data_IF_398315544310
#
_entry.id   IF_398315544310
#
_cell.length_a   1.000
_cell.length_b   1.000
_cell.length_c   1.000
_cell.angle_alpha   90.00
_cell.angle_beta   90.00
_cell.angle_gamma   90.00
#
_symmetry.space_group_name_H-M   'P 1'
#
loop_
_entity.id
_entity.type
_entity.pdbx_description
1 polymer ?
#
# COMPACT_ATOMS: atom_id res chain seq x y z
N UNK A 1 3.38 5.12 25.61
CA UNK A 1 2.90 5.65 27.14
C UNK A 1 1.33 5.34 26.66
N UNK A 2 0.56 4.59 27.64
CA UNK A 2 -0.79 3.97 28.13
C UNK A 2 -1.94 5.11 27.61
N UNK A 3 -2.37 4.73 26.77
CA UNK A 3 -3.59 5.62 26.62
C UNK A 3 -4.62 6.42 27.76
N UNK A 4 -3.96 7.54 28.40
CA UNK A 4 -4.13 8.45 29.08
C UNK A 4 -5.78 9.32 28.40
N UNK A 5 -6.58 9.65 29.60
CA UNK A 5 -7.46 10.37 29.15
C UNK A 5 -7.21 12.09 28.46
N UNK A 6 -6.30 12.56 28.61
CA UNK A 6 -5.52 13.56 27.64
C UNK A 6 -5.13 13.82 26.50
N UNK A 7 -5.19 12.33 25.64
CA UNK A 7 -4.48 11.83 24.51
C UNK A 7 -5.26 12.32 23.28
N UNK A 8 -4.55 13.53 22.15
CA UNK A 8 -5.39 13.93 21.49
C UNK A 8 -4.45 13.78 20.12
N UNK A 9 -4.85 12.87 19.50
CA UNK A 9 -4.23 12.06 18.18
C UNK A 9 -4.65 12.80 17.06
N UNK A 10 -4.05 13.22 15.90
CA UNK A 10 -3.82 13.20 14.63
C UNK A 10 -3.41 11.55 14.19
N UNK A 11 -3.92 11.07 13.20
CA UNK A 11 -3.07 10.06 12.42
C UNK A 11 -3.98 10.05 11.24
N UNK A 12 -2.83 9.99 10.07
CA UNK A 12 -3.12 10.22 8.59
C UNK A 12 -2.54 9.30 7.87
N UNK A 13 -3.20 8.39 7.15
CA UNK A 13 -2.88 7.19 6.30
C UNK A 13 -3.08 8.14 5.00
N UNK A 14 -1.63 8.41 3.95
CA UNK A 14 -1.79 9.09 2.97
C UNK A 14 -1.36 8.53 1.63
N UNK A 15 -2.38 7.98 0.64
CA UNK A 15 -1.95 7.03 -0.69
C UNK A 15 -1.95 8.02 -1.77
N UNK A 16 -1.51 7.49 -3.15
CA UNK A 16 -1.13 8.12 -4.13
C UNK A 16 -3.10 7.84 -4.86
N UNK A 17 -4.00 7.63 -4.30
CA UNK A 17 -5.31 7.51 -4.60
C UNK A 17 -6.25 8.14 -4.14
N UNK A 18 -5.41 8.52 -2.68
CA UNK A 18 -6.99 9.10 -1.84
C UNK A 18 -5.93 8.86 -0.06
N UNK A 19 -6.75 9.63 0.59
CA UNK A 19 -5.85 9.97 2.37
C UNK A 19 -6.86 9.50 3.47
N UNK A 20 -7.11 8.61 4.50
CA UNK A 20 -7.60 8.52 5.32
C UNK A 20 -6.92 9.53 6.63
N UNK A 21 -8.14 10.09 7.22
CA UNK A 21 -7.32 11.13 8.64
C UNK A 21 -8.39 10.04 9.90
N UNK A 22 -7.91 9.62 11.04
CA UNK A 22 -8.05 9.52 12.33
C UNK A 22 -8.40 10.49 13.16
N UNK A 23 -9.38 10.62 14.05
CA UNK A 23 -9.05 11.87 15.58
C UNK A 23 -9.25 11.04 16.40
N UNK A 24 -8.61 10.97 17.62
CA UNK A 24 -8.91 10.23 18.70
C UNK A 24 -8.29 11.56 19.22
N UNK A 25 -9.79 11.41 20.69
CA UNK A 25 -9.79 12.96 21.16
C UNK A 25 -10.66 12.27 22.24
N UNK A 26 -10.28 12.50 23.63
CA UNK A 26 -10.90 11.86 24.63
C UNK A 26 -11.54 10.90 25.16
N UNK A 27 -10.95 9.67 24.32
CA UNK A 27 -11.66 8.57 24.46
C UNK A 27 -12.62 7.90 23.07
N UNK A 28 -12.48 8.92 21.97
CA UNK A 28 -13.74 8.93 20.69
C UNK A 28 -13.18 9.42 19.56
N UNK A 29 -13.02 8.33 18.92
CA UNK A 29 -12.41 8.13 17.41
C UNK A 29 -13.46 8.10 16.44
N UNK A 30 -13.00 9.44 15.87
CA UNK A 30 -13.83 9.21 14.55
C UNK A 30 -12.45 9.22 13.01
N UNK A 31 -13.32 8.76 12.24
CA UNK A 31 -12.68 8.76 10.74
C UNK A 31 -13.13 9.49 9.90
N UNK A 32 -12.25 10.34 8.86
CA UNK A 32 -13.12 10.92 7.73
C UNK A 32 -11.35 10.14 6.72
N UNK A 33 -12.49 10.57 5.53
CA UNK A 33 -11.52 10.56 4.05
C UNK A 33 -11.25 11.62 3.72
N UNK A 34 -10.06 12.39 2.78
CA UNK A 34 -9.57 12.84 1.89
C UNK A 34 -8.50 12.64 0.64
N UNK A 35 -8.68 14.08 0.04
CA UNK A 35 -8.00 13.25 -1.29
C UNK A 35 -6.53 12.94 -1.18
N UNK A 36 -6.21 12.75 -1.90
CA UNK A 36 -4.40 12.02 -2.88
C UNK A 36 -3.60 12.76 -2.22
N UNK A 37 -2.73 11.82 -2.13
CA UNK A 37 -1.46 12.21 -1.95
C UNK A 37 -0.52 12.56 -3.35
N UNK A 38 -0.08 13.80 -3.67
CA UNK A 38 0.93 13.89 -5.01
C UNK A 38 1.80 13.90 -4.76
N UNK A 39 2.83 13.21 -5.01
CA UNK A 39 4.44 12.81 -5.11
C UNK A 39 5.25 13.86 -5.42
N UNK A 40 4.72 14.28 -6.99
CA UNK A 40 5.47 15.18 -7.46
C UNK A 40 5.24 16.49 -7.08
N UNK A 41 4.93 16.64 -5.32
CA UNK A 41 4.58 17.97 -4.55
C UNK A 41 5.02 17.88 -3.42
N UNK A 42 5.46 18.90 -2.57
CA UNK A 42 6.17 18.39 -1.26
C UNK A 42 4.94 17.91 -0.66
N UNK A 43 5.62 16.51 0.26
CA UNK A 43 4.61 15.68 0.90
C UNK A 43 4.35 16.17 2.09
N UNK A 44 5.58 16.83 3.07
CA UNK A 44 5.11 17.44 4.04
C UNK A 44 3.75 18.68 4.73
N UNK A 45 4.09 19.63 3.49
CA UNK A 45 3.04 20.74 3.06
C UNK A 45 1.11 20.02 2.85
N UNK A 46 1.42 18.68 2.29
CA UNK A 46 0.22 18.69 1.72
C UNK A 46 -0.30 17.57 3.09
N UNK A 47 0.99 16.93 4.07
CA UNK A 47 -0.17 15.70 5.17
C UNK A 47 -0.61 17.24 5.90
N UNK A 48 0.23 18.40 6.08
CA UNK A 48 -0.08 19.50 7.32
C UNK A 48 -1.38 20.45 6.82
N UNK A 49 -1.26 20.28 5.46
CA UNK A 49 -2.79 20.47 4.94
C UNK A 49 -3.79 19.39 5.32
N UNK A 50 -3.95 18.67 5.13
CA UNK A 50 -4.56 17.86 5.56
C UNK A 50 -5.34 17.39 6.74
N UNK A 51 -4.33 17.65 8.03
CA UNK A 51 -3.96 17.92 9.09
C UNK A 51 -5.09 18.76 9.85
N UNK A 52 -4.49 20.29 9.24
CA UNK A 52 -5.54 21.14 9.32
C UNK A 52 -7.29 21.33 8.91
N UNK A 53 -7.46 20.83 7.91
CA UNK A 53 -8.66 20.80 7.30
C UNK A 53 -9.34 19.64 8.33
N UNK A 54 -9.09 18.32 8.97
CA UNK A 54 -9.40 17.54 10.04
C UNK A 54 -10.01 18.30 10.82
N UNK A 55 -8.98 19.56 11.41
CA UNK A 55 -9.14 20.08 12.83
C UNK A 55 -10.02 21.00 12.50
N UNK A 56 -10.26 21.73 11.21
CA UNK A 56 -11.09 22.57 11.33
C UNK A 56 -12.17 23.17 11.71
N UNK A 57 -12.91 21.96 12.30
CA UNK A 57 -14.42 22.14 12.92
C UNK A 57 -14.22 21.06 14.48
N UNK A 58 -12.65 21.07 14.68
CA UNK A 58 -12.50 20.66 15.79
C UNK A 58 -12.19 21.64 16.96
N UNK A 59 -12.44 21.43 17.72
CA UNK A 59 -12.00 22.71 18.97
C UNK A 59 -11.40 22.58 19.72
N UNK A 60 -10.16 21.13 19.35
CA UNK A 60 -9.79 20.74 20.18
C UNK A 60 -8.18 20.50 19.22
N UNK A 61 -6.97 20.96 20.79
CA UNK A 61 -5.78 21.35 20.21
C UNK A 61 -5.33 19.68 20.38
N UNK A 62 -4.84 19.33 19.22
CA UNK A 62 -4.18 18.02 18.89
C UNK A 62 -2.64 18.24 19.61
N UNK A 63 -2.19 16.94 20.90
CA UNK A 63 -0.90 17.23 20.19
C UNK A 63 0.29 16.24 19.86
N UNK A 64 -0.46 15.30 18.93
CA UNK A 64 0.35 14.19 18.26
C UNK A 64 -0.48 14.51 16.79
N UNK A 65 0.92 14.44 16.09
CA UNK A 65 0.14 13.89 14.54
C UNK A 65 1.32 12.99 13.86
N UNK A 66 0.63 11.51 13.37
CA UNK A 66 1.83 10.53 13.09
C UNK A 66 1.17 10.66 11.90
N UNK A 67 1.61 10.78 10.66
CA UNK A 67 1.42 10.25 9.24
C UNK A 67 2.18 8.94 8.59
N UNK A 68 1.56 8.07 7.88
CA UNK A 68 1.95 7.07 7.10
C UNK A 68 1.42 7.26 6.05
N UNK A 69 2.85 7.53 4.92
CA UNK A 69 2.25 8.27 3.64
C UNK A 69 3.49 7.25 2.50
N UNK A 70 2.86 7.92 0.85
CA UNK A 70 3.76 7.36 0.14
C UNK A 70 4.66 8.61 -0.53
N UNK A 71 5.35 8.16 -0.93
CA UNK A 71 6.23 9.57 -1.74
C UNK A 71 7.05 9.65 -0.45
N UNK A 72 7.67 9.12 0.80
CA UNK A 72 8.62 9.71 1.52
C UNK A 72 9.69 9.18 1.66
N UNK A 73 10.67 10.29 0.49
CA UNK A 73 11.73 10.09 0.62
C UNK A 73 13.16 10.30 1.44
N UNK A 74 14.14 9.93 2.37
CA UNK A 74 14.93 11.07 3.13
C UNK A 74 14.89 12.40 3.18
N UNK A 75 14.89 12.97 1.44
CA UNK A 75 14.68 14.20 1.85
C UNK A 75 13.42 15.09 2.02
N UNK A 76 12.59 14.41 1.40
CA UNK A 76 11.02 14.54 1.67
C UNK A 76 10.83 14.43 3.67
N UNK A 77 11.17 13.70 4.15
CA UNK A 77 11.03 13.42 5.37
C UNK A 77 11.31 14.22 6.14
N UNK A 78 10.42 15.31 6.73
CA UNK A 78 10.87 16.77 7.23
C UNK A 78 10.04 16.72 8.19
N UNK A 79 10.27 16.23 9.65
CA UNK A 79 9.35 16.48 11.04
C UNK A 79 9.50 17.38 11.57
N UNK A 80 10.96 18.18 11.55
CA UNK A 80 10.96 19.81 11.92
C UNK A 80 9.78 20.61 11.15
N UNK A 81 10.01 20.40 9.60
CA UNK A 81 9.05 21.36 8.72
C UNK A 81 7.05 20.94 9.33
N UNK A 82 6.57 19.77 9.32
CA UNK A 82 5.75 19.71 9.90
C UNK A 82 5.50 19.78 11.06
N UNK A 83 5.92 19.53 12.39
CA UNK A 83 6.00 20.54 13.33
C UNK A 83 5.78 21.72 13.12
N UNK A 84 6.73 22.69 12.72
CA UNK A 84 6.30 23.87 12.37
C UNK A 84 5.03 24.45 11.75
N UNK A 85 5.06 23.47 10.91
CA UNK A 85 3.83 23.78 9.87
C UNK A 85 2.22 23.57 10.89
N UNK A 86 2.28 22.72 11.63
CA UNK A 86 1.18 22.51 12.64
C UNK A 86 1.28 23.14 13.85
N UNK A 87 2.31 23.31 14.63
CA UNK A 87 2.44 24.23 15.82
C UNK A 87 0.84 25.36 16.20
N UNK A 88 0.82 25.68 15.14
CA UNK A 88 -0.90 26.86 15.28
C UNK A 88 -1.81 25.84 16.00
N UNK A 89 -1.91 24.44 15.96
CA UNK A 89 -3.34 23.49 15.86
C UNK A 89 -2.87 22.67 17.28
N UNK A 90 -1.73 23.23 17.75
CA UNK A 90 -1.40 22.61 19.09
C UNK A 90 -0.22 21.16 19.11
N UNK A 91 -0.32 20.81 17.69
CA UNK A 91 0.52 20.07 17.89
C UNK A 91 2.34 20.21 18.40
N UNK A 92 2.33 18.82 18.97
CA UNK A 92 4.00 19.56 19.96
C UNK A 92 5.13 18.24 19.53
N UNK A 93 4.26 17.01 18.85
CA UNK A 93 4.40 15.91 18.74
C UNK A 93 4.57 15.66 17.50
N UNK A 94 5.43 15.36 16.43
CA UNK A 94 5.19 14.70 14.93
C UNK A 94 6.22 13.50 14.61
N UNK A 95 5.30 12.25 13.80
CA UNK A 95 5.96 11.12 13.31
C UNK A 95 5.62 11.00 12.05
N UNK A 96 6.76 10.64 11.26
CA UNK A 96 6.43 10.78 9.83
C UNK A 96 7.02 8.90 9.38
N UNK A 97 6.47 8.13 8.89
CA UNK A 97 6.67 6.85 7.90
C UNK A 97 6.43 6.91 6.63
N UNK A 98 7.00 6.08 6.46
CA UNK A 98 7.12 5.47 4.55
C UNK A 98 5.65 4.28 5.23
N UNK A 99 3.97 4.45 3.79
CA UNK A 99 3.30 4.04 4.21
C UNK A 99 3.10 2.60 4.03
N UNK A 100 4.57 2.00 3.82
CA UNK A 100 4.84 0.75 4.09
C UNK A 100 4.90 0.05 5.74
N UNK A 101 5.37 1.26 6.35
CA UNK A 101 5.46 0.68 7.63
C UNK A 101 4.09 0.84 8.53
N UNK A 102 3.22 1.80 8.06
CA UNK A 102 1.75 2.07 8.67
C UNK A 102 1.17 0.34 8.12
N UNK A 103 1.17 0.21 6.93
CA UNK A 103 0.86 -1.10 6.35
C UNK A 103 1.16 -2.20 7.26
N UNK A 104 2.69 -2.39 7.42
CA UNK A 104 3.07 -3.40 8.08
C UNK A 104 2.81 -3.63 9.42
N UNK A 105 2.48 -2.72 10.19
CA UNK A 105 2.22 -2.26 11.90
C UNK A 105 0.32 -2.47 11.57
N UNK A 106 -0.55 -1.98 10.74
CA UNK A 106 -1.61 -2.51 10.29
C UNK A 106 -1.82 -3.63 10.80
N UNK A 107 -1.09 -4.24 9.83
CA UNK A 107 -1.42 -5.74 9.32
C UNK A 107 -0.51 -6.80 10.20
N UNK A 108 0.23 -6.61 10.80
CA UNK A 108 1.51 -7.36 11.62
C UNK A 108 1.82 -7.01 13.08
N UNK A 109 1.20 -5.71 13.77
CA UNK A 109 1.48 -4.86 14.96
C UNK A 109 3.32 -5.10 14.80
N UNK A 110 4.00 -5.20 15.98
CA UNK A 110 5.31 -5.78 16.42
C UNK A 110 5.65 -6.62 16.16
N UNK A 111 5.01 -7.66 15.55
CA UNK A 111 5.76 -9.06 15.31
C UNK A 111 6.42 -8.84 14.19
N UNK A 112 7.53 -9.91 14.07
CA UNK A 112 8.49 -9.50 12.78
C UNK A 112 7.51 -10.80 12.02
N UNK A 113 8.17 -10.49 10.76
CA UNK A 113 7.27 -11.14 9.62
C UNK A 113 6.86 -9.96 8.10
N UNK A 114 6.65 -10.14 7.35
CA UNK A 114 6.71 -10.04 6.16
C UNK A 114 5.18 -8.84 5.49
N UNK A 115 4.74 -7.86 5.11
CA UNK A 115 3.27 -7.19 4.55
C UNK A 115 3.98 -6.77 3.19
N UNK A 116 2.85 -7.24 2.60
CA UNK A 116 3.03 -6.96 1.08
C UNK A 116 1.83 -5.78 0.78
N UNK A 117 2.03 -5.04 0.60
CA UNK A 117 1.40 -3.74 0.43
C UNK A 117 0.71 -3.96 -1.01
N UNK A 118 -0.31 -4.11 -1.54
CA UNK A 118 -0.61 -4.30 -3.16
C UNK A 118 -2.02 -3.10 -3.78
N UNK A 119 -1.54 -2.01 -3.80
CA UNK A 119 -2.79 -0.83 -4.22
C UNK A 119 -2.48 -0.60 -6.41
N UNK A 120 -2.55 0.14 -6.13
CA UNK A 120 -1.66 0.58 -7.70
C UNK A 120 -0.15 0.27 -8.03
N UNK A 121 -0.08 0.90 -7.02
CA UNK A 121 1.70 -0.05 -6.98
C UNK A 121 1.88 -0.90 -6.04
N UNK A 122 3.18 -1.61 -5.72
CA UNK A 122 3.30 -2.55 -4.38
C UNK A 122 4.67 -2.21 -3.93
N UNK A 123 4.61 -2.55 -2.82
CA UNK A 123 5.57 -2.28 -1.86
C UNK A 123 5.50 -3.60 -1.08
N UNK A 124 6.75 -4.47 -0.70
CA UNK A 124 6.97 -5.42 0.14
C UNK A 124 8.24 -5.00 1.30
N UNK A 125 7.63 -5.21 2.69
CA UNK A 125 8.36 -4.33 3.71
C UNK A 125 8.81 -6.04 4.59
N UNK A 126 9.60 -6.41 4.72
CA UNK A 126 10.24 -7.56 5.82
C UNK A 126 10.68 -6.67 7.16
N UNK A 127 10.17 -6.84 8.12
CA UNK A 127 11.28 -6.93 9.39
C UNK A 127 11.60 -7.69 10.24
N UNK A 128 12.49 -8.01 10.54
CA UNK A 128 13.24 -9.19 11.66
C UNK A 128 14.33 -9.17 12.11
N UNK A 129 14.98 -10.15 12.44
CA UNK A 129 16.34 -9.94 13.43
C UNK A 129 17.06 -9.00 13.01
N UNK A 130 17.41 -8.95 11.56
CA UNK A 130 18.47 -8.42 10.86
C UNK A 130 17.88 -6.85 10.02
N UNK A 131 16.81 -6.88 10.84
CA UNK A 131 16.37 -5.20 10.65
C UNK A 131 15.46 -4.88 9.81
N UNK A 132 15.33 -3.91 8.94
CA UNK A 132 13.93 -3.93 7.89
C UNK A 132 14.68 -4.20 6.45
N UNK A 133 13.91 -4.98 5.47
CA UNK A 133 13.98 -4.74 4.23
C UNK A 133 13.10 -4.50 3.42
N UNK A 134 12.61 -3.35 2.68
CA UNK A 134 11.92 -2.50 1.40
C UNK A 134 12.31 -3.28 0.17
N UNK A 135 11.53 -4.44 -0.51
CA UNK A 135 11.67 -4.79 -1.85
C UNK A 135 10.62 -4.56 -2.92
N UNK A 136 10.69 -3.93 -4.00
CA UNK A 136 10.36 -3.41 -5.07
C UNK A 136 9.72 -2.02 -4.38
N UNK A 137 8.82 -1.83 -4.50
CA UNK A 137 7.69 -0.05 -4.84
C UNK A 137 8.90 1.05 -5.35
N UNK A 138 9.67 0.29 -6.84
CA UNK A 138 10.20 1.39 -7.63
C UNK A 138 9.58 1.99 -8.49
N UNK A 139 7.56 1.69 -8.49
CA UNK A 139 7.03 2.52 -9.47
C UNK A 139 6.47 1.87 -10.44
N UNK A 140 5.60 2.02 -11.40
CA UNK A 140 5.06 1.26 -12.78
C UNK A 140 6.14 1.21 -13.84
N UNK A 141 6.60 1.96 -13.42
CA UNK A 141 7.60 1.97 -15.12
C UNK A 141 8.88 0.86 -14.69
N UNK A 142 9.48 0.97 -13.44
CA UNK A 142 10.69 0.08 -13.23
C UNK A 142 10.07 -1.40 -12.56
N UNK A 143 9.12 -1.43 -11.65
CA UNK A 143 8.91 -2.41 -10.71
C UNK A 143 7.30 -2.20 -10.75
N UNK A 144 6.74 -2.66 -9.47
CA UNK A 144 5.44 -2.87 -8.73
C UNK A 144 5.00 -4.34 -9.48
N UNK A 145 5.96 -5.34 -9.28
CA UNK A 145 5.46 -6.39 -10.12
C UNK A 145 4.09 -7.29 -9.39
N UNK A 146 3.10 -7.43 -9.67
CA UNK A 146 2.30 -8.11 -9.25
C UNK A 146 1.14 -6.66 -8.75
N UNK A 147 1.14 -5.65 -8.57
CA UNK A 147 0.38 -4.54 -8.34
C UNK A 147 -0.85 -4.56 -9.70
N UNK A 148 -2.07 -3.78 -9.27
CA UNK A 148 -3.12 -3.41 -9.94
C UNK A 148 -2.77 -2.90 -11.58
N UNK A 149 -1.55 -1.91 -10.99
CA UNK A 149 -1.42 -1.51 -12.78
C UNK A 149 -0.33 -2.69 -13.79
N UNK A 150 0.38 -3.26 -13.02
CA UNK A 150 0.92 -4.71 -13.72
C UNK A 150 0.05 -5.40 -13.82
N UNK A 151 -1.09 -6.01 -13.24
CA UNK A 151 -2.08 -6.57 -14.13
C UNK A 151 -3.11 -6.11 -14.57
N UNK A 152 -3.43 -4.58 -14.70
CA UNK A 152 -4.26 -4.20 -15.47
C UNK A 152 -3.54 -4.32 -16.73
N UNK A 153 -2.26 -3.45 -16.85
CA UNK A 153 -1.43 -3.38 -18.00
C UNK A 153 -1.61 -4.90 -18.67
N UNK A 154 -1.20 -5.93 -18.01
CA UNK A 154 -1.44 -7.03 -19.23
C UNK A 154 -2.43 -7.67 -19.36
N UNK A 155 -3.72 -7.70 -18.71
CA UNK A 155 -5.02 -7.41 -19.41
C UNK A 155 -4.97 -7.01 -20.89
N UNK A 156 -4.72 -5.76 -20.68
CA UNK A 156 -4.62 -5.05 -21.81
C UNK A 156 -4.20 -5.53 -23.08
N UNK A 157 -2.50 -5.91 -22.54
CA UNK A 157 -2.04 -5.84 -23.53
C UNK A 157 -2.53 -7.88 -23.89
N UNK A 158 -3.18 -8.06 -23.47
CA UNK A 158 -3.62 -10.04 -23.07
C UNK A 158 -5.07 -9.38 -24.70
N UNK A 159 -5.77 -8.65 -24.50
CA UNK A 159 -6.69 -7.91 -25.06
C UNK A 159 -6.59 -7.91 -26.46
N UNK A 160 -5.27 -6.39 -26.49
CA UNK A 160 -4.68 -6.26 -28.21
C UNK A 160 -3.86 -7.38 -28.54
N UNK A 161 -3.32 -8.36 -28.26
CA UNK A 161 -3.06 -9.56 -28.63
C UNK A 161 -3.83 -10.44 -28.64
N UNK A 162 -5.55 -10.33 -28.51
CA UNK A 162 -6.24 -11.60 -28.70
C UNK A 162 -6.82 -10.73 -30.35
N UNK A 163 -6.70 -8.91 -30.62
CA UNK A 163 -7.35 -8.62 -30.97
C UNK A 163 -6.62 -8.89 -32.56
N UNK A 164 -5.18 -8.50 -32.48
CA UNK A 164 -4.45 -8.92 -33.72
C UNK A 164 -3.45 -9.99 -34.03
N UNK A 165 -4.77 -10.94 -33.40
CA UNK A 165 -4.23 -12.54 -34.44
C UNK A 165 -3.20 -13.08 -33.20
N UNK A 166 -2.48 -12.02 -32.38
CA UNK A 166 -0.79 -12.93 -31.58
C UNK A 166 -1.06 -13.55 -30.61
N UNK A 167 -2.26 -14.24 -30.59
CA UNK A 167 -2.29 -14.81 -28.93
C UNK A 167 -4.02 -15.62 -29.44
N UNK A 168 -4.93 -16.27 -28.59
CA UNK A 168 -5.73 -17.17 -28.94
C UNK A 168 -6.83 -16.15 -27.89
N UNK A 169 -8.13 -16.57 -28.57
CA UNK A 169 -9.19 -15.28 -28.02
C UNK A 169 -9.51 -15.32 -26.62
N UNK A 170 -10.04 -14.36 -25.84
CA UNK A 170 -10.48 -14.01 -24.48
C UNK A 170 -11.31 -13.02 -24.29
N UNK A 171 -12.12 -12.89 -23.25
CA UNK A 171 -13.23 -12.14 -22.55
C UNK A 171 -12.52 -10.53 -22.44
N UNK A 172 -11.21 -10.57 -22.10
CA UNK A 172 -10.45 -9.35 -22.40
C UNK A 172 -10.75 -8.33 -23.24
N UNK A 173 -10.62 -9.13 -24.48
CA UNK A 173 -10.95 -7.93 -25.44
C UNK A 173 -12.66 -7.16 -25.58
N UNK A 174 -13.09 -8.06 -25.27
CA UNK A 174 -14.41 -7.57 -25.20
C UNK A 174 -14.37 -6.53 -23.97
N UNK A 175 -13.83 -7.07 -22.88
CA UNK A 175 -13.93 -6.06 -21.16
C UNK A 175 -13.66 -5.14 -21.48
N UNK A 176 -12.02 -4.55 -22.24
CA UNK A 176 -11.24 -3.39 -23.00
C UNK A 176 -12.39 -2.78 -23.23
N UNK A 177 -13.60 -3.40 -24.68
CA UNK A 177 -14.06 -2.07 -25.22
C UNK A 177 -15.09 -1.58 -24.41
N UNK A 178 -15.73 -2.46 -24.03
CA UNK A 178 -16.21 -2.23 -22.74
C UNK A 178 -16.02 -0.90 -22.53
N UNK A 179 -14.76 -0.94 -21.08
CA UNK A 179 -14.26 0.28 -20.19
C UNK A 179 -14.02 1.38 -20.85
N UNK A 180 -12.70 0.75 -22.04
CA UNK A 180 -12.51 1.95 -23.06
C UNK A 180 -12.60 2.48 -24.06
N UNK A 181 -13.55 1.48 -24.73
CA UNK A 181 -13.90 1.71 -25.81
C UNK A 181 -13.46 0.96 -27.20
N UNK A 182 -13.41 1.23 -28.73
CA UNK A 182 -12.55 0.53 -29.52
C UNK A 182 -11.38 0.10 -29.55
N UNK A 183 -10.70 -1.22 -29.80
CA UNK A 183 -9.45 -1.43 -29.49
C UNK A 183 -8.19 -0.47 -30.16
N UNK A 184 -8.54 -0.45 -31.13
CA UNK A 184 -7.61 0.75 -32.72
C UNK A 184 -7.29 1.66 -32.32
N UNK A 185 -7.61 2.61 -31.40
CA UNK A 185 -7.77 3.48 -30.88
C UNK A 185 -7.18 3.76 -29.41
N UNK A 186 -7.51 2.15 -29.09
CA UNK A 186 -7.42 2.31 -27.09
C UNK A 186 -5.78 3.03 -26.66
N UNK A 187 -4.89 2.50 -27.20
CA UNK A 187 -3.48 3.19 -26.70
C UNK A 187 -3.42 4.65 -27.05
N UNK A 188 -3.96 5.33 -27.74
CA UNK A 188 -4.09 6.47 -28.01
C UNK A 188 -4.49 7.24 -26.43
N UNK A 189 -5.68 6.89 -26.59
CA UNK A 189 -6.88 6.85 -25.22
C UNK A 189 -6.03 7.20 -24.44
N UNK A 190 -5.46 5.70 -23.31
CA UNK A 190 -4.78 5.16 -22.33
C UNK A 190 -3.17 6.50 -22.25
N UNK A 191 -2.90 6.77 -23.04
CA UNK A 191 -1.36 7.58 -23.21
C UNK A 191 -2.01 9.15 -22.82
N UNK A 192 -2.89 9.51 -23.48
CA UNK A 192 -3.29 10.68 -23.47
C UNK A 192 -3.70 11.46 -22.03
N UNK A 193 -4.50 10.30 -21.56
CA UNK A 193 -5.23 10.64 -20.18
C UNK A 193 -4.00 10.81 -18.90
N UNK A 194 -5.28 12.18 -18.76
CA UNK A 194 -4.06 12.30 -17.28
C UNK A 194 -4.03 11.19 -16.07
N UNK A 195 -4.74 10.20 -16.09
CA UNK A 195 -4.98 9.74 -15.09
C UNK A 195 -4.56 8.02 -15.35
N UNK A 196 -4.13 8.03 -17.07
CA UNK A 196 -3.84 6.94 -17.35
C UNK A 196 -3.63 5.53 -16.54
N UNK A 197 -1.80 6.17 -15.10
CA UNK A 197 -1.97 4.62 -14.21
C UNK A 197 -3.24 4.52 -13.50
N UNK A 198 -4.02 5.31 -12.91
CA UNK A 198 -5.21 4.71 -12.35
C UNK A 198 -6.15 3.64 -13.54
N UNK A 199 -6.41 4.61 -14.28
CA UNK A 199 -7.51 3.79 -15.52
C UNK A 199 -6.92 2.81 -15.69
N UNK A 200 -5.52 2.36 -16.08
CA UNK A 200 -4.65 0.99 -16.39
C UNK A 200 -4.70 -0.08 -14.99
N UNK A 201 -4.86 0.76 -13.69
CA UNK A 201 -4.81 -0.25 -12.71
C UNK A 201 -6.20 -0.65 -12.39
N UNK A 202 -7.05 0.20 -12.63
CA UNK A 202 -8.79 -0.14 -12.45
C UNK A 202 -9.02 -1.17 -13.36
N UNK A 203 -8.28 -1.47 -14.52
CA UNK A 203 -8.59 -2.57 -15.24
C UNK A 203 -8.13 -3.72 -14.73
N UNK A 204 -7.46 -3.66 -13.23
CA UNK A 204 -6.83 -5.31 -12.98
C UNK A 204 -7.96 -6.25 -12.14
N UNK A 205 -9.35 -4.76 -11.70
CA UNK A 205 -10.90 -5.72 -11.11
C UNK A 205 -11.27 -6.34 -11.86
N UNK A 206 -11.26 -6.13 -13.43
CA UNK A 206 -11.81 -6.62 -14.65
C UNK A 206 -10.89 -7.90 -14.91
N UNK A 207 -9.65 -8.00 -15.12
CA UNK A 207 -9.43 -9.35 -15.08
C UNK A 207 -9.47 -10.05 -13.88
N UNK A 208 -9.64 -9.72 -12.94
CA UNK A 208 -10.19 -10.54 -12.03
C UNK A 208 -11.22 -11.38 -11.84
N UNK A 209 -12.41 -10.72 -12.23
CA UNK A 209 -14.12 -10.88 -12.54
C UNK A 209 -13.94 -11.81 -14.00
N UNK A 210 -13.44 -11.35 -14.92
CA UNK A 210 -12.50 -12.50 -16.15
C UNK A 210 -12.59 -13.94 -15.87
N UNK A 211 -10.98 -13.69 -14.93
CA UNK A 211 -10.81 -15.19 -14.36
C UNK A 211 -11.86 -15.83 -13.66
N UNK A 212 -12.37 -15.14 -12.53
CA UNK A 212 -13.43 -15.57 -11.91
C UNK A 212 -14.66 -16.41 -13.12
N UNK A 213 -14.87 -15.85 -13.81
CA UNK A 213 -15.74 -16.39 -14.73
C UNK A 213 -15.07 -17.51 -15.65
N UNK A 214 -13.90 -17.91 -15.82
CA UNK A 214 -13.02 -18.85 -16.04
C UNK A 214 -12.46 -18.83 -17.60
N UNK A 215 -12.01 -16.93 -17.95
CA UNK A 215 -10.78 -17.09 -18.67
C UNK A 215 -9.39 -17.54 -18.31
N UNK A 216 -9.07 -18.47 -18.83
CA UNK A 216 -7.87 -18.79 -19.04
C UNK A 216 -6.59 -17.97 -19.06
N UNK A 217 -6.60 -17.21 -20.13
CA UNK A 217 -5.80 -15.77 -19.30
C UNK A 217 -5.45 -15.22 -18.24
N UNK A 218 -6.54 -14.17 -18.15
CA UNK A 218 -7.56 -13.99 -17.28
C UNK A 218 -6.39 -14.47 -15.84
N UNK A 219 -6.95 -15.62 -15.51
CA UNK A 219 -6.35 -16.90 -14.45
C UNK A 219 -4.81 -16.94 -14.52
N UNK A 220 -4.42 -17.05 -15.84
CA UNK A 220 -2.76 -17.23 -15.92
C UNK A 220 -1.58 -15.15 -15.88
N UNK A 221 -2.67 -14.28 -16.26
CA UNK A 221 -1.79 -13.02 -15.52
C UNK A 221 -2.16 -13.08 -14.01
N UNK A 222 -3.28 -13.45 -13.02
CA UNK A 222 -3.28 -13.69 -11.94
C UNK A 222 -1.91 -14.58 -11.38
N UNK A 223 -1.81 -16.22 -12.19
CA UNK A 223 -1.05 -16.28 -11.44
C UNK A 223 0.82 -15.85 -11.26
N UNK A 224 0.90 -15.15 -12.73
CA UNK A 224 2.03 -14.38 -13.08
C UNK A 224 1.90 -13.44 -11.74
N UNK A 225 0.97 -12.66 -11.50
CA UNK A 225 1.34 -11.84 -10.70
C UNK A 225 1.25 -11.87 -9.35
N UNK A 226 1.19 -13.67 -8.52
CA UNK A 226 1.20 -13.94 -7.58
C UNK A 226 2.28 -14.96 -7.37
N UNK A 227 3.32 -14.78 -8.46
CA UNK A 227 4.94 -15.66 -8.37
C UNK A 227 5.66 -14.02 -8.10
N UNK A 228 5.27 -13.10 -8.53
CA UNK A 228 6.41 -11.76 -8.18
C UNK A 228 6.00 -11.61 -7.63
N UNK A 229 4.51 -11.30 -6.56
CA UNK A 229 4.48 -10.87 -5.30
C UNK A 229 5.16 -12.00 -4.52
N UNK A 230 5.15 -13.63 -4.25
CA UNK A 230 5.75 -14.58 -3.85
C UNK A 230 7.30 -14.42 -3.85
N UNK A 231 7.58 -13.99 -5.09
CA UNK A 231 8.97 -13.38 -5.13
C UNK A 231 9.31 -12.02 -4.52
N UNK A 232 8.77 -11.23 -4.06
CA UNK A 232 9.11 -9.92 -3.07
C UNK A 232 9.47 -10.47 -1.76
N UNK A 233 8.25 -11.19 -1.42
CA UNK A 233 7.83 -11.65 -0.01
C UNK A 233 9.03 -12.88 0.23
N UNK A 234 9.62 -13.87 -0.31
CA UNK A 234 10.84 -14.25 0.01
C UNK A 234 11.86 -13.69 -0.18
N UNK A 235 12.56 -12.29 -0.86
CA UNK A 235 13.13 -11.99 -0.61
C UNK A 235 13.45 -10.67 0.24
N UNK A 236 12.61 -10.02 0.97
CA UNK A 236 12.00 -9.39 2.06
C UNK A 236 12.33 -10.61 3.57
N UNK A 237 12.01 -11.60 3.71
CA UNK A 237 12.20 -12.75 4.31
C UNK A 237 13.39 -13.05 4.68
N UNK A 238 14.47 -13.64 4.10
CA UNK A 238 16.11 -13.57 3.69
C UNK A 238 16.36 -12.63 3.80
N UNK A 239 16.20 -11.41 3.37
CA UNK A 239 16.52 -10.25 4.02
C UNK A 239 16.57 -9.58 5.47
N UNK A 240 15.66 -10.35 6.10
CA UNK A 240 15.58 -10.02 7.69
C UNK A 240 15.67 -10.80 8.45
N UNK A 241 16.68 -12.01 7.37
CA UNK A 241 17.20 -13.15 8.65
C UNK A 241 16.66 -14.37 8.81
N UNK A 242 15.02 -14.45 7.61
CA UNK A 242 14.58 -15.77 8.26
C UNK A 242 15.17 -16.97 7.46
N UNK A 243 14.99 -18.06 8.06
CA UNK A 243 15.96 -19.21 6.67
C UNK A 243 14.83 -20.37 6.70
N UNK A 244 14.85 -21.24 5.61
CA UNK A 244 13.91 -22.27 5.50
C UNK A 244 13.60 -23.27 6.81
N UNK A 245 12.15 -23.49 6.77
CA UNK A 245 11.66 -23.53 7.78
C UNK A 245 11.10 -22.95 9.07
N UNK A 246 11.47 -21.61 9.37
CA UNK A 246 10.97 -20.98 10.26
C UNK A 246 9.63 -20.21 10.26
N UNK A 247 9.35 -20.43 11.52
CA UNK A 247 8.03 -20.44 11.76
C UNK A 247 7.85 -18.50 11.07
N UNK A 248 7.37 -18.13 10.37
CA UNK A 248 6.97 -16.60 9.98
C UNK A 248 5.59 -16.21 9.28
N UNK A 249 5.18 -14.76 10.02
CA UNK A 249 4.04 -14.69 9.08
C UNK A 249 4.12 -13.80 8.34
N UNK A 250 3.41 -14.28 6.91
CA UNK A 250 3.51 -13.09 5.80
C UNK A 250 1.70 -12.42 6.04
N UNK A 251 1.82 -11.43 5.83
CA UNK A 251 0.43 -11.12 5.24
C UNK A 251 0.25 -9.67 4.38
N UNK A 252 -1.10 -8.91 4.22
CA UNK A 252 -0.90 -8.23 3.22
C UNK A 252 -1.12 -6.73 3.65
N UNK A 253 -1.49 -5.97 2.85
CA UNK A 253 -2.78 -4.64 2.79
C UNK A 253 -2.98 -4.41 1.51
N UNK A 254 -4.23 -3.95 1.22
CA UNK A 254 -4.38 -2.65 -0.25
C UNK A 254 -5.56 -3.74 -0.55
N UNK A 255 -6.32 -2.90 -1.58
CA UNK A 255 -7.14 -3.68 -2.18
C UNK A 255 -7.25 -4.90 -3.40
N UNK A 256 -6.36 -5.17 -3.69
CA UNK A 256 -6.06 -5.74 -4.88
C UNK A 256 -6.61 -7.24 -4.21
N UNK A 257 -5.29 -8.02 -3.02
CA UNK A 257 -4.88 -8.85 -2.51
C UNK A 257 -5.80 -9.12 -1.62
N UNK A 258 -6.86 -7.69 -1.12
CA UNK A 258 -8.12 -8.36 -0.13
C UNK A 258 -9.87 -8.54 -0.87
N UNK A 259 -9.44 -8.08 -2.39
CA UNK A 259 -10.76 -8.36 -3.03
C UNK A 259 -10.59 -9.37 -4.07
N UNK A 260 -8.99 -9.90 -4.47
CA UNK A 260 -8.97 -10.58 -5.37
C UNK A 260 -8.73 -12.45 -4.50
N UNK A 261 -9.38 -13.30 -4.63
CA UNK A 261 -9.22 -14.26 -3.72
C UNK A 261 -8.67 -15.48 -4.88
N UNK A 262 -8.71 -15.37 -5.54
CA UNK A 262 -7.76 -16.29 -6.76
C UNK A 262 -6.36 -15.82 -6.68
N UNK A 263 -5.95 -14.45 -6.24
CA UNK A 263 -4.74 -13.90 -6.12
C UNK A 263 -4.31 -14.07 -4.95
N UNK A 264 -4.24 -14.41 -3.90
CA UNK A 264 -4.44 -14.78 -2.56
C UNK A 264 -4.12 -16.22 -2.49
N UNK A 265 -5.52 -17.02 -3.16
CA UNK A 265 -4.76 -18.38 -2.96
C UNK A 265 -3.51 -18.61 -3.73
N UNK A 266 -3.18 -18.12 -5.26
CA UNK A 266 -1.82 -18.17 -5.44
C UNK A 266 -0.70 -18.10 -4.93
N UNK A 267 -1.06 -16.77 -4.31
CA UNK A 267 0.02 -16.47 -3.62
C UNK A 267 0.63 -17.16 -2.40
N UNK A 268 -0.69 -17.73 -2.00
CA UNK A 268 -0.19 -18.80 -0.60
C UNK A 268 0.28 -19.87 -0.99
N UNK A 269 -0.35 -20.52 -2.48
CA UNK A 269 0.50 -21.42 -3.03
C UNK A 269 2.05 -21.21 -3.24
N UNK A 270 2.10 -20.82 -3.76
CA UNK A 270 3.44 -20.46 -4.35
C UNK A 270 4.63 -19.88 -3.11
N UNK A 271 3.91 -19.19 -2.07
CA UNK A 271 4.85 -19.14 -0.44
C UNK A 271 4.56 -20.80 0.34
N UNK A 272 4.41 -21.26 0.26
CA UNK A 272 4.24 -22.29 0.71
C UNK A 272 4.85 -23.77 0.02
N UNK A 273 4.69 -23.43 -1.11
CA UNK A 273 6.02 -24.47 -1.79
C UNK A 273 7.20 -23.92 -1.76
N UNK A 274 7.70 -22.31 -2.02
CA UNK A 274 8.99 -21.89 -2.02
C UNK A 274 9.86 -21.43 -0.85
N UNK A 275 8.63 -21.18 0.25
CA UNK A 275 9.29 -21.06 1.68
C UNK A 275 8.24 -21.31 2.71
N UNK A 276 8.87 -22.64 3.09
CA UNK A 276 8.15 -23.73 3.97
C UNK A 276 8.81 -22.96 5.50
N UNK A 277 7.59 -22.51 6.17
CA UNK A 277 7.39 -22.38 7.37
C UNK A 277 6.68 -21.02 7.64
N UNK A 278 6.92 -19.96 6.31
CA UNK A 278 6.45 -18.91 6.14
C UNK A 278 4.44 -19.10 6.01
N UNK A 279 3.80 -18.68 6.45
CA UNK A 279 2.21 -18.92 6.32
C UNK A 279 1.57 -17.26 6.58
N UNK A 280 0.55 -17.31 4.91
CA UNK A 280 0.47 -15.85 4.57
C UNK A 280 -1.24 -15.91 5.49
N UNK A 281 -1.92 -15.19 5.95
CA UNK A 281 -2.45 -14.81 7.27
C UNK A 281 -3.05 -13.80 7.25
N UNK A 282 -4.16 -13.38 7.64
CA UNK A 282 -5.42 -12.07 7.31
C UNK A 282 -4.53 -11.42 8.31
N UNK A 283 -4.64 -10.00 7.78
CA UNK A 283 -3.76 -8.46 8.82
C UNK A 283 -4.90 -8.81 9.34
N UNK A 284 -4.25 -7.89 10.66
CA UNK A 284 -4.28 -7.81 12.09
C UNK A 284 -5.12 -6.46 11.88
N UNK A 285 -5.39 -5.81 11.20
CA UNK A 285 -6.15 -4.21 11.16
C UNK A 285 -5.73 -3.39 9.35
N UNK A 286 -5.94 -2.29 9.71
CA UNK A 286 -5.76 -1.55 8.49
C UNK A 286 -4.15 -1.07 8.80
N UNK A 287 -3.99 0.12 7.35
CA UNK A 287 -2.70 0.88 7.57
C UNK A 287 -3.33 2.34 8.33
N UNK A 288 -4.71 2.21 8.83
CA UNK A 288 -4.43 3.58 10.10
C UNK A 288 -4.53 3.10 10.84
N UNK A 289 -4.71 2.03 11.48
CA UNK A 289 -4.98 1.34 12.51
C UNK A 289 -2.58 0.87 12.97
N UNK A 290 -2.53 1.12 11.67
CA UNK A 290 -0.51 0.67 12.21
C UNK A 290 -0.10 2.20 11.85
N UNK A 291 -0.52 3.49 11.39
CA UNK A 291 -0.51 4.19 12.35
C UNK A 291 -0.18 5.33 13.27
N UNK A 292 -1.46 4.72 13.97
CA UNK A 292 -1.37 4.90 15.61
C UNK A 292 -0.98 3.84 16.06
N UNK A 293 0.00 2.90 15.49
CA UNK A 293 0.72 2.24 16.62
C UNK A 293 2.43 2.93 16.59
N UNK A 294 2.59 3.50 15.29
CA UNK A 294 3.48 4.32 14.70
C UNK A 294 4.56 4.86 16.21
N UNK A 295 3.79 6.02 16.86
CA UNK A 295 3.89 6.60 18.13
C UNK A 295 4.62 5.77 19.20
N UNK A 296 3.54 4.65 19.15
CA UNK A 296 4.14 3.65 20.55
C UNK A 296 4.86 2.46 19.73
N UNK A 297 6.23 2.31 19.33
CA UNK A 297 6.89 1.15 18.38
C UNK A 297 7.64 1.56 19.80
N UNK A 298 7.99 0.13 20.04
CA UNK A 298 8.93 -0.33 21.49
C UNK A 298 10.38 0.55 20.67
N UNK A 299 11.35 0.67 21.72
CA UNK A 299 12.74 0.80 21.54
C UNK A 299 13.56 -0.39 21.18
N UNK A 300 14.36 -0.29 20.17
CA UNK A 300 14.51 -1.44 19.61
C UNK A 300 14.42 -2.35 18.86
N UNK A 301 12.82 -1.71 18.56
CA UNK A 301 12.41 -2.69 17.39
C UNK A 301 12.80 -1.74 16.29
N UNK A 302 12.79 -2.89 15.43
CA UNK A 302 13.80 -3.20 14.04
C UNK A 302 13.31 -1.61 13.15
N UNK A 303 11.72 -1.21 13.03
CA UNK A 303 10.98 -0.39 12.57
C UNK A 303 11.66 1.21 13.32
N UNK A 304 12.20 1.03 14.30
CA UNK A 304 12.44 2.87 14.80
C UNK A 304 13.50 3.43 13.86
N UNK A 305 14.07 3.01 13.28
CA UNK A 305 14.91 3.67 12.09
C UNK A 305 14.32 4.24 11.06
N UNK A 306 12.85 3.73 10.88
CA UNK A 306 11.93 3.97 9.63
C UNK A 306 11.36 5.14 10.00
N UNK A 307 11.11 5.71 11.55
CA UNK A 307 10.50 6.51 12.08
C UNK A 307 11.46 8.32 12.19
N UNK A 308 10.59 8.77 11.22
CA UNK A 308 11.20 10.78 11.42
C UNK A 308 10.64 10.79 12.46
N UNK A 309 10.81 11.84 13.32
CA UNK A 309 10.27 12.40 14.66
C UNK A 309 10.61 13.92 15.06
N UNK A 310 9.82 14.63 15.23
CA UNK A 310 10.24 15.70 15.89
C UNK A 310 9.07 16.29 16.96
N UNK A 311 9.46 16.87 18.02
CA UNK A 311 9.00 17.99 18.99
C UNK A 311 10.11 17.95 20.68
#
# INVERSE_FOLDING_TARGET
MTTGPDTRRVSIDGGQSGSRVRLAIDGTTTDRDDGPIFTSRPVVEQVAEIARRALADAPVRATTLTAGVSGLTPDQSRPERLLALTADLGVDSVFLVHDSVSAYLGANGFDHGVVTAVGTGVVTLGVGDLGTARIDGWGHLLGDAGSAYWIGRAGLDAALRSFDGRSGATSLERAAVDEFGELPELYMRLQGAPDHVASIAGFARIVGREADSGDGIAVDILRHAATELATSVIAALRRTGWHEGDASRVSWMGAVLTRNDMLREHLRDEISTRAQGAVVQAPLGTSLDGVEKVADTPPGHPLDIEIYRAG
#
